data_IF_360402165035
#
_entry.id   IF_360402165035
#
_cell.length_a   1.000
_cell.length_b   1.000
_cell.length_c   1.000
_cell.angle_alpha   90.00
_cell.angle_beta   90.00
_cell.angle_gamma   90.00
#
_symmetry.space_group_name_H-M   'P 1'
#
loop_
_entity.id
_entity.type
_entity.pdbx_description
1 polymer ?
#
# COMPACT_ATOMS: atom_id res chain seq x y z
N UNK A 1 10.83 -3.39 -21.89
CA UNK A 1 10.30 -1.98 -22.11
C UNK A 1 8.73 -1.91 -22.58
N UNK A 2 8.44 -2.58 -24.04
CA UNK A 2 7.14 -2.44 -24.99
C UNK A 2 5.88 -2.45 -24.22
N UNK A 3 5.40 -3.35 -23.42
CA UNK A 3 4.61 -3.59 -22.55
C UNK A 3 4.24 -2.02 -21.68
N UNK A 4 5.51 -1.68 -20.81
CA UNK A 4 5.49 -0.75 -20.00
C UNK A 4 5.40 1.00 -20.43
N UNK A 5 6.06 0.67 -21.57
CA UNK A 5 6.12 1.75 -22.51
C UNK A 5 4.39 2.31 -22.65
N UNK A 6 3.69 1.47 -23.89
CA UNK A 6 2.33 1.12 -23.74
C UNK A 6 1.28 2.02 -22.59
N UNK A 7 1.88 1.16 -21.20
CA UNK A 7 1.25 1.48 -19.76
C UNK A 7 1.75 3.00 -19.93
N UNK A 8 2.64 3.52 -19.94
CA UNK A 8 2.90 4.77 -19.17
C UNK A 8 2.41 5.90 -20.31
N UNK A 9 2.32 5.69 -21.85
CA UNK A 9 2.00 6.60 -22.28
C UNK A 9 0.57 6.74 -22.04
N UNK A 10 -0.52 5.50 -21.53
CA UNK A 10 -1.63 5.59 -21.34
C UNK A 10 -2.00 6.39 -19.66
N UNK A 11 -0.86 6.21 -18.77
CA UNK A 11 -1.04 6.51 -17.71
C UNK A 11 -0.78 8.23 -17.63
N UNK A 12 0.16 8.52 -17.99
CA UNK A 12 1.09 9.64 -17.61
C UNK A 12 -0.13 10.67 -18.63
N UNK A 13 -0.50 11.40 -17.93
CA UNK A 13 -1.06 13.31 -18.52
C UNK A 13 -1.27 14.24 -17.65
N UNK A 14 -0.21 14.19 -16.62
CA UNK A 14 0.62 15.46 -15.96
C UNK A 14 1.48 15.31 -16.06
N UNK A 15 2.60 16.32 -15.84
CA UNK A 15 4.49 16.10 -15.84
C UNK A 15 5.05 15.31 -16.78
N UNK A 16 5.76 15.15 -16.24
CA UNK A 16 6.98 14.06 -17.29
C UNK A 16 7.60 12.74 -16.36
N UNK A 17 7.73 11.58 -17.09
CA UNK A 17 8.40 11.05 -16.55
C UNK A 17 9.59 9.77 -17.55
N UNK A 18 11.09 9.91 -16.55
CA UNK A 18 11.94 9.57 -17.41
C UNK A 18 12.20 7.86 -16.82
N UNK A 19 12.08 7.30 -17.79
CA UNK A 19 12.58 5.69 -16.78
C UNK A 19 13.76 5.52 -17.73
N UNK A 20 14.48 4.90 -16.46
CA UNK A 20 16.15 4.57 -17.42
C UNK A 20 15.90 2.95 -16.94
N UNK A 21 15.99 1.77 -18.09
CA UNK A 21 15.51 1.09 -18.25
C UNK A 21 17.09 0.10 -17.70
N UNK A 22 16.70 -1.19 -17.27
CA UNK A 22 17.37 -2.17 -16.57
C UNK A 22 19.26 -2.50 -17.62
N UNK A 23 19.35 -1.63 -19.18
CA UNK A 23 20.54 -1.22 -20.00
C UNK A 23 20.68 0.30 -20.05
N UNK A 24 20.29 0.78 -19.23
CA UNK A 24 20.80 2.13 -18.80
C UNK A 24 19.75 3.32 -19.69
N UNK A 25 18.97 2.66 -20.73
CA UNK A 25 18.28 3.76 -21.88
C UNK A 25 17.81 4.42 -21.33
N UNK A 26 17.61 5.69 -21.52
CA UNK A 26 15.99 6.60 -21.22
C UNK A 26 15.00 6.45 -22.16
N UNK A 27 14.10 6.66 -21.13
CA UNK A 27 12.49 6.34 -22.14
C UNK A 27 11.73 7.61 -21.55
N UNK A 28 11.60 8.52 -22.10
CA UNK A 28 10.42 9.80 -21.84
C UNK A 28 9.36 9.63 -22.50
N UNK A 29 8.45 9.88 -21.40
CA UNK A 29 7.10 9.49 -20.87
C UNK A 29 6.69 11.24 -21.10
N UNK A 30 5.87 11.83 -21.74
CA UNK A 30 5.52 13.25 -21.35
C UNK A 30 3.84 13.41 -21.58
N UNK A 31 3.20 14.06 -20.46
CA UNK A 31 1.73 14.52 -19.90
C UNK A 31 1.41 15.49 -20.96
N UNK A 32 0.15 15.83 -21.14
CA UNK A 32 -0.72 16.53 -21.37
C UNK A 32 -0.38 18.32 -20.97
N UNK A 33 -0.23 18.04 -19.74
CA UNK A 33 -0.75 19.04 -18.68
C UNK A 33 0.55 19.00 -18.00
N UNK A 34 1.09 20.11 -17.73
CA UNK A 34 2.21 20.41 -17.11
C UNK A 34 2.46 20.15 -15.49
N UNK A 35 3.38 19.44 -15.18
CA UNK A 35 3.27 19.10 -13.83
C UNK A 35 5.19 18.60 -13.34
N UNK A 36 4.87 17.81 -12.53
CA UNK A 36 6.09 17.38 -12.22
C UNK A 36 7.15 16.90 -13.11
N UNK A 37 8.50 16.96 -13.47
CA UNK A 37 9.41 15.63 -13.91
C UNK A 37 10.36 14.59 -12.84
N UNK A 38 9.76 13.44 -13.28
CA UNK A 38 10.29 12.52 -12.55
C UNK A 38 11.08 11.50 -12.76
N UNK A 39 11.93 11.28 -12.50
CA UNK A 39 13.10 10.29 -13.24
C UNK A 39 13.16 8.83 -12.19
N UNK A 40 12.74 8.00 -12.99
CA UNK A 40 12.84 6.70 -12.34
C UNK A 40 14.05 5.62 -12.95
N UNK A 41 14.63 4.30 -12.18
CA UNK A 41 15.72 3.37 -12.59
C UNK A 41 15.21 2.33 -12.28
N UNK A 42 15.11 1.21 -13.30
CA UNK A 42 14.68 0.09 -13.17
C UNK A 42 16.17 -0.88 -13.48
N UNK A 43 16.32 -1.43 -12.29
CA UNK A 43 17.60 -2.20 -12.35
C UNK A 43 17.51 -3.71 -12.88
N UNK A 44 16.39 -3.94 -13.22
CA UNK A 44 16.62 -5.53 -13.88
C UNK A 44 15.37 -5.28 -14.45
N UNK A 45 15.25 -6.45 -15.68
CA UNK A 45 13.74 -6.66 -17.02
C UNK A 45 13.12 -7.66 -16.07
N UNK A 46 12.85 -8.28 -15.13
CA UNK A 46 12.33 -8.81 -14.42
C UNK A 46 10.94 -8.00 -13.64
N UNK A 47 11.53 -6.87 -12.97
CA UNK A 47 10.53 -5.71 -12.87
C UNK A 47 10.09 -5.09 -13.65
N UNK A 48 10.62 -4.58 -14.81
CA UNK A 48 10.01 -4.27 -16.02
C UNK A 48 8.88 -5.03 -16.43
N UNK A 49 8.84 -6.34 -16.36
CA UNK A 49 7.60 -7.53 -16.75
C UNK A 49 6.49 -7.41 -16.08
N UNK A 50 6.96 -7.10 -14.20
CA UNK A 50 6.11 -7.33 -13.29
C UNK A 50 4.96 -6.02 -12.96
N UNK A 51 5.82 -4.83 -13.19
CA UNK A 51 4.97 -3.61 -13.19
C UNK A 51 4.26 -3.39 -14.90
N UNK A 52 4.56 -3.73 -15.35
CA UNK A 52 3.54 -3.63 -16.69
C UNK A 52 2.21 -4.97 -16.65
N UNK A 53 2.35 -5.73 -16.22
CA UNK A 53 1.36 -7.13 -15.55
C UNK A 53 0.63 -6.43 -14.36
N UNK A 54 1.05 -5.82 -13.06
CA UNK A 54 0.85 -5.66 -11.87
C UNK A 54 1.08 -3.96 -11.34
N UNK A 55 1.05 -2.83 -12.02
CA UNK A 55 1.31 -1.83 -11.68
C UNK A 55 1.37 -1.43 -10.05
N UNK A 56 0.40 -1.71 -9.62
CA UNK A 56 -0.01 -1.15 -8.32
C UNK A 56 0.70 -1.92 -7.09
N UNK A 57 0.87 -3.84 -7.24
CA UNK A 57 1.85 -4.28 -6.70
C UNK A 57 3.70 -4.54 -6.83
N UNK A 58 3.41 -4.75 -7.77
CA UNK A 58 5.17 -4.29 -8.61
C UNK A 58 5.70 -3.82 -8.49
N UNK A 59 4.97 -2.24 -8.28
CA UNK A 59 6.06 -0.65 -8.48
C UNK A 59 6.46 -0.46 -7.43
N UNK A 60 5.07 -0.94 -5.51
CA UNK A 60 6.04 -1.12 -4.46
C UNK A 60 6.66 -1.73 -3.93
N UNK A 61 6.75 -3.34 -4.62
CA UNK A 61 7.42 -4.39 -3.96
C UNK A 61 8.53 -3.63 -4.68
N UNK A 62 9.05 -3.35 -5.98
CA UNK A 62 10.23 -2.96 -6.52
C UNK A 62 10.87 -2.14 -5.97
N UNK A 63 10.37 -1.07 -5.63
CA UNK A 63 11.12 0.19 -4.45
C UNK A 63 11.72 -0.51 -3.05
N UNK A 64 10.62 -1.11 -2.66
CA UNK A 64 11.23 -1.65 -0.97
C UNK A 64 12.35 -2.89 -1.36
N UNK A 65 12.54 -3.22 -2.49
CA UNK A 65 13.72 -4.08 -2.80
C UNK A 65 14.72 -3.72 -3.53
N UNK A 66 14.65 -2.10 -3.59
CA UNK A 66 15.81 -1.18 -3.76
C UNK A 66 16.10 -1.60 -5.84
N UNK A 67 15.21 -2.16 -6.56
CA UNK A 67 15.12 -2.76 -7.96
C UNK A 67 14.29 -1.64 -8.27
N UNK A 68 13.80 -0.52 -7.59
CA UNK A 68 13.25 0.51 -8.44
C UNK A 68 13.56 1.34 -7.75
N UNK A 69 14.59 2.62 -8.09
CA UNK A 69 15.17 4.11 -7.60
C UNK A 69 14.68 5.18 -7.98
N UNK A 70 14.42 5.93 -7.22
CA UNK A 70 14.33 7.94 -7.59
C UNK A 70 15.45 8.22 -7.47
N UNK A 71 15.51 8.89 -8.91
CA UNK A 71 16.63 9.61 -9.21
C UNK A 71 16.87 11.11 -9.48
N UNK A 72 15.41 11.49 -9.13
CA UNK A 72 15.81 12.77 -8.71
C UNK A 72 14.24 12.88 -7.90
N UNK A 73 14.11 14.20 -6.62
CA UNK A 73 13.42 13.85 -5.65
C UNK A 73 13.61 12.91 -4.65
N UNK A 74 12.03 12.47 -4.31
CA UNK A 74 11.78 11.61 -2.94
C UNK A 74 10.70 10.85 -3.41
N UNK A 75 10.59 9.76 -2.27
CA UNK A 75 9.40 8.72 -2.36
C UNK A 75 7.70 9.50 -2.20
N UNK A 76 7.61 10.76 -1.36
CA UNK A 76 6.76 11.81 -2.09
C UNK A 76 6.50 12.32 -3.28
N UNK A 77 7.48 12.66 -3.66
CA UNK A 77 7.42 13.27 -4.93
C UNK A 77 6.81 11.99 -5.92
N UNK A 78 7.21 10.70 -5.83
CA UNK A 78 7.32 10.14 -6.77
C UNK A 78 5.88 9.13 -6.46
N UNK A 79 5.13 9.08 -4.80
CA UNK A 79 3.87 8.68 -4.74
C UNK A 79 2.78 9.95 -5.21
N UNK A 80 3.18 11.49 -5.39
CA UNK A 80 2.59 12.61 -5.74
C UNK A 80 2.11 12.51 -7.01
N UNK A 81 3.00 11.99 -7.78
CA UNK A 81 3.36 12.29 -8.91
C UNK A 81 2.01 10.93 -9.61
N UNK A 82 2.35 9.74 -9.16
CA UNK A 82 1.70 8.00 -9.26
C UNK A 82 -0.40 9.09 -9.09
N UNK A 83 -0.27 9.88 -7.86
CA UNK A 83 -1.86 10.43 -7.30
C UNK A 83 -2.43 11.30 -8.35
N UNK A 84 -1.50 12.31 -9.01
CA UNK A 84 -2.02 13.34 -10.02
C UNK A 84 -2.08 12.32 -11.56
N UNK A 85 -1.68 11.25 -11.66
CA UNK A 85 -1.52 10.30 -13.30
C UNK A 85 -2.81 9.54 -13.06
N UNK A 86 -3.08 8.66 -11.63
CA UNK A 86 -3.85 7.62 -11.43
C UNK A 86 -5.64 8.47 -10.89
N UNK A 87 -4.96 9.41 -10.22
CA UNK A 87 -6.49 9.39 -9.69
C UNK A 87 -7.99 9.87 -11.14
N UNK A 88 -7.74 10.18 -12.50
CA UNK A 88 -8.82 9.87 -13.34
C UNK A 88 -8.82 8.45 -14.11
N UNK A 89 -8.22 7.50 -13.35
CA UNK A 89 -8.74 6.10 -13.50
C UNK A 89 -9.23 5.39 -12.44
N UNK A 90 -9.60 6.05 -11.03
CA UNK A 90 -10.39 5.46 -10.47
C UNK A 90 -12.11 5.89 -10.82
N UNK A 91 -11.65 7.25 -11.67
CA UNK A 91 -13.30 7.71 -11.54
C UNK A 91 -14.10 7.10 -13.31
N UNK A 92 -13.28 6.64 -14.22
CA UNK A 92 -12.98 5.42 -15.70
C UNK A 92 -13.16 4.01 -15.11
N UNK A 93 -12.92 3.74 -14.22
CA UNK A 93 -12.95 2.12 -14.07
C UNK A 93 -13.97 1.40 -14.69
N UNK A 94 -15.05 1.48 -14.50
CA UNK A 94 -16.17 1.07 -15.05
C UNK A 94 -16.69 0.56 -16.35
N UNK A 95 -15.24 1.16 -17.17
CA UNK A 95 -15.69 1.67 -18.50
C UNK A 95 -14.38 0.40 -19.17
N UNK A 96 -13.61 0.52 -18.53
CA UNK A 96 -12.22 -0.46 -19.08
C UNK A 96 -12.23 -1.95 -18.96
N UNK A 97 -12.50 -2.42 -19.75
CA UNK A 97 -12.66 -4.18 -20.38
C UNK A 97 -11.55 -4.61 -19.37
N UNK A 98 -10.12 -4.13 -18.85
CA UNK A 98 -9.44 -4.86 -18.62
C UNK A 98 -10.03 -4.80 -16.72
N UNK A 99 -10.73 -4.31 -16.32
CA UNK A 99 -11.02 -3.95 -14.75
C UNK A 99 -12.29 -4.77 -14.98
N UNK A 100 -13.09 -5.64 -15.91
CA UNK A 100 -13.94 -5.92 -15.80
C UNK A 100 -13.61 -7.70 -16.13
N UNK A 101 -12.79 -7.89 -16.64
CA UNK A 101 -11.87 -9.46 -16.73
C UNK A 101 -11.11 -9.39 -15.23
N UNK A 102 -10.18 -8.33 -14.49
CA UNK A 102 -9.94 -8.53 -13.33
C UNK A 102 -11.09 -8.71 -11.92
N UNK A 103 -12.29 -8.22 -12.44
CA UNK A 103 -13.40 -8.43 -11.73
C UNK A 103 -14.32 -9.53 -11.71
N UNK A 104 -14.28 -10.36 -12.90
CA UNK A 104 -14.87 -11.81 -13.14
C UNK A 104 -13.33 -12.53 -12.26
N UNK A 105 -11.88 -12.57 -11.92
CA UNK A 105 -11.08 -13.49 -11.53
C UNK A 105 -10.80 -12.91 -10.16
N UNK A 106 -11.71 -11.64 -9.90
CA UNK A 106 -11.69 -11.29 -8.10
C UNK A 106 -12.36 -12.65 -7.07
N UNK A 107 -13.03 -12.94 -7.53
CA UNK A 107 -13.71 -14.15 -6.23
C UNK A 107 -12.90 -15.53 -6.25
N UNK A 108 -11.38 -15.62 -7.46
CA UNK A 108 -11.12 -16.70 -7.72
C UNK A 108 -9.48 -15.97 -7.26
N UNK A 109 -9.14 -14.58 -6.56
CA UNK A 109 -8.12 -14.60 -6.65
C UNK A 109 -8.18 -14.21 -4.67
N UNK A 110 -9.23 -14.05 -4.48
CA UNK A 110 -10.05 -13.79 -3.26
C UNK A 110 -10.34 -14.96 -2.19
N UNK A 111 -10.13 -16.57 -3.24
CA UNK A 111 -10.20 -17.73 -2.72
C UNK A 111 -8.98 -17.50 -1.45
N UNK A 112 -8.59 -17.48 -0.65
CA UNK A 112 -7.48 -17.44 0.77
C UNK A 112 -8.25 -18.77 1.48
N UNK A 113 -7.75 -20.36 1.49
CA UNK A 113 -7.60 -21.11 2.23
C UNK A 113 -6.99 -20.96 3.41
N UNK A 114 -7.13 -21.72 4.40
CA UNK A 114 -6.88 -21.34 5.62
C UNK A 114 -5.40 -21.31 5.87
N UNK A 115 -4.79 -22.77 5.29
CA UNK A 115 -2.96 -22.04 5.07
C UNK A 115 -2.52 -20.89 4.84
N UNK A 116 -3.37 -20.22 3.33
CA UNK A 116 -3.10 -19.44 2.92
C UNK A 116 -2.93 -18.26 3.34
N UNK A 117 -4.04 -17.98 4.69
CA UNK A 117 -4.57 -17.09 5.06
C UNK A 117 -3.69 -17.27 6.70
N UNK A 118 -2.97 -18.18 7.00
CA UNK A 118 -2.54 -17.91 7.95
C UNK A 118 -0.99 -17.31 7.66
N UNK A 119 -0.12 -17.83 6.26
CA UNK A 119 0.96 -17.34 5.45
C UNK A 119 0.80 -15.75 5.76
N UNK A 120 -0.15 -15.41 4.65
CA UNK A 120 -0.44 -13.55 4.24
C UNK A 120 -0.52 -13.18 5.76
N UNK A 121 -1.22 -13.63 7.14
CA UNK A 121 -0.82 -12.74 8.07
C UNK A 121 0.36 -12.80 8.98
N UNK A 122 1.07 -13.51 9.09
CA UNK A 122 2.40 -13.90 9.57
C UNK A 122 3.18 -12.81 8.46
N UNK A 123 3.12 -12.82 7.09
CA UNK A 123 3.81 -12.02 6.56
C UNK A 123 3.56 -10.42 6.72
N UNK A 124 2.20 -10.65 7.12
CA UNK A 124 1.69 -9.32 7.21
C UNK A 124 2.38 -8.38 9.07
N UNK A 125 2.78 -9.26 9.93
CA UNK A 125 3.46 -9.41 11.04
C UNK A 125 4.34 -9.32 11.13
N UNK A 126 4.94 -10.00 10.63
CA UNK A 126 6.51 -10.75 10.34
C UNK A 126 7.47 -9.28 9.68
N UNK A 127 7.15 -8.60 9.19
CA UNK A 127 7.58 -6.90 9.40
C UNK A 127 8.48 -6.38 11.18
N UNK A 128 9.51 -6.06 11.24
CA UNK A 128 10.20 -6.16 12.79
C UNK A 128 9.92 -5.23 13.34
N UNK A 129 9.55 -5.96 14.62
CA UNK A 129 9.20 -5.29 16.24
C UNK A 129 8.96 -3.71 16.15
N UNK A 130 10.63 -3.57 15.62
CA UNK A 130 11.55 -2.37 16.06
C UNK A 130 10.56 -1.29 15.12
N UNK A 131 9.75 -1.59 13.86
CA UNK A 131 8.69 -0.74 13.37
C UNK A 131 7.85 -0.44 13.85
N UNK A 132 7.28 -1.22 14.57
CA UNK A 132 5.83 -1.40 14.88
C UNK A 132 5.78 -0.17 16.27
N UNK A 133 7.02 -0.88 17.13
CA UNK A 133 8.09 0.29 18.33
C UNK A 133 7.88 2.06 18.26
N UNK A 134 8.14 2.26 16.99
CA UNK A 134 8.45 3.96 15.98
C UNK A 134 6.67 4.73 16.29
N UNK A 135 5.17 3.64 16.41
CA UNK A 135 4.38 4.65 15.76
C UNK A 135 3.16 3.85 17.10
N UNK A 136 3.34 3.00 17.28
CA UNK A 136 2.01 2.80 18.43
C UNK A 136 3.17 2.30 20.13
N UNK A 137 1.59 2.28 20.80
CA UNK A 137 1.91 2.71 21.87
C UNK A 137 2.51 1.27 22.91
N UNK A 138 2.90 1.24 24.10
CA UNK A 138 3.61 -0.24 24.35
C UNK A 138 3.35 -1.53 24.43
N UNK A 139 1.60 -1.57 24.05
CA UNK A 139 0.76 -2.38 24.34
C UNK A 139 0.50 -3.28 22.96
N UNK A 140 1.39 -2.23 21.97
CA UNK A 140 1.49 -2.62 20.47
C UNK A 140 -0.16 -2.70 20.26
N UNK A 141 -0.96 -1.72 20.33
CA UNK A 141 -2.87 -1.95 19.81
C UNK A 141 -2.46 -1.46 18.58
N UNK A 142 -2.78 -2.36 17.39
CA UNK A 142 -2.71 -1.97 16.19
C UNK A 142 -4.32 -1.55 15.45
N UNK A 143 -5.23 -0.64 16.52
CA UNK A 143 -5.96 -0.49 15.76
C UNK A 143 -6.29 1.30 16.43
N UNK A 144 -7.21 2.24 15.90
CA UNK A 144 -7.53 3.96 16.47
C UNK A 144 -7.59 3.27 17.81
N UNK A 145 -6.86 4.79 17.89
CA UNK A 145 -6.84 5.12 19.65
C UNK A 145 -8.44 5.51 19.69
N UNK A 146 -8.73 5.68 21.42
CA UNK A 146 -10.10 6.84 21.48
C UNK A 146 -9.37 8.15 22.09
N UNK A 147 -9.22 8.71 21.46
CA UNK A 147 -9.09 10.68 21.97
C UNK A 147 -10.21 10.96 23.11
N UNK A 148 -9.85 11.18 23.80
CA UNK A 148 -10.90 11.91 25.09
C UNK A 148 -10.81 13.42 25.19
N UNK A 149 -9.19 13.73 25.24
CA UNK A 149 -9.24 14.68 24.86
C UNK A 149 -8.42 15.57 23.79
N UNK A 150 -8.01 16.70 23.20
CA UNK A 150 -6.83 16.87 21.96
C UNK A 150 -5.35 16.77 22.62
N UNK A 151 -5.26 16.80 24.06
CA UNK A 151 -3.76 16.56 25.06
C UNK A 151 -3.84 15.12 25.26
N UNK A 152 -4.38 14.28 25.13
CA UNK A 152 -4.26 12.71 25.60
C UNK A 152 -3.06 12.39 24.71
N UNK A 153 -2.08 11.71 25.68
CA UNK A 153 -0.92 10.72 24.99
C UNK A 153 -1.64 9.01 24.15
N UNK A 154 -0.98 9.09 22.98
CA UNK A 154 -1.45 7.81 22.48
C UNK A 154 -1.70 6.70 23.47
N UNK A 155 -1.03 6.66 24.48
CA UNK A 155 -0.63 5.38 25.39
C UNK A 155 -2.36 5.41 26.33
N UNK A 156 -2.42 7.01 27.09
CA UNK A 156 -3.46 7.22 27.31
C UNK A 156 -4.54 7.16 26.67
N UNK A 157 -4.55 7.44 25.21
CA UNK A 157 -6.19 7.19 24.37
C UNK A 157 -6.42 5.56 24.24
N UNK A 158 -4.80 4.57 23.53
CA UNK A 158 -5.20 3.76 23.80
C UNK A 158 -6.11 2.91 24.84
N UNK A 159 -5.86 3.09 26.07
CA UNK A 159 -6.28 2.73 27.43
C UNK A 159 -7.70 2.98 27.78
N UNK A 160 -8.21 4.78 27.18
CA UNK A 160 -9.29 4.78 27.04
C UNK A 160 -9.75 4.33 26.20
N UNK A 161 -9.26 3.21 24.98
CA UNK A 161 -10.12 2.65 23.92
C UNK A 161 -10.51 1.40 24.86
N UNK A 162 -9.28 0.59 25.67
CA UNK A 162 -9.63 -0.76 25.63
C UNK A 162 -10.81 -1.24 26.90
N UNK A 163 -11.14 0.70 27.76
CA UNK A 163 -11.74 0.85 28.95
C UNK A 163 -13.19 0.80 27.62
N UNK A 164 -13.22 1.94 26.81
CA UNK A 164 -14.72 1.88 26.31
C UNK A 164 -15.00 0.96 25.78
N UNK A 165 -14.40 -0.46 25.09
CA UNK A 165 -14.76 -1.58 25.02
C UNK A 165 -15.47 -2.36 25.98
N UNK A 166 -14.56 -2.15 26.89
CA UNK A 166 -14.62 -3.32 28.17
C UNK A 166 -16.07 -2.93 29.04
N UNK A 167 -16.12 -1.43 28.61
CA UNK A 167 -17.69 -0.84 29.50
C UNK A 167 -19.08 -1.56 28.82
N UNK A 168 -18.85 -1.28 26.97
CA UNK A 168 -19.77 -1.95 26.39
C UNK A 168 -20.35 -3.21 26.38
N UNK A 169 -19.08 -4.17 26.63
CA UNK A 169 -19.11 -6.05 27.05
C UNK A 169 -19.89 -6.59 28.18
N UNK A 170 -20.45 -5.45 29.10
CA UNK A 170 -21.68 -5.68 30.16
C UNK A 170 -20.74 -6.46 31.00
N UNK A 171 -19.34 -6.47 30.99
CA UNK A 171 -18.57 -7.67 32.15
C UNK A 171 -19.28 -7.95 33.26
N UNK A 172 -19.09 -9.19 33.69
CA UNK A 172 -19.89 -9.58 35.38
C UNK A 172 -18.90 -10.11 35.83
N UNK A 173 -18.26 -10.69 37.07
CA UNK A 173 -17.76 -11.84 37.69
C UNK A 173 -17.93 -13.14 36.89
N UNK A 174 -16.72 -14.01 36.37
CA UNK A 174 -16.91 -15.33 35.98
C UNK A 174 -16.90 -15.20 34.49
N UNK A 175 -17.55 -14.25 33.68
CA UNK A 175 -17.63 -13.92 31.77
C UNK A 175 -16.43 -14.35 31.79
N UNK A 176 -16.73 -15.36 30.29
CA UNK A 176 -15.66 -15.84 29.59
C UNK A 176 -15.45 -14.99 28.35
N UNK A 177 -14.70 -14.05 27.94
CA UNK A 177 -14.53 -13.20 26.68
C UNK A 177 -13.78 -14.04 25.68
N UNK A 178 -14.05 -13.72 24.11
CA UNK A 178 -13.27 -14.15 23.54
C UNK A 178 -13.21 -13.00 22.36
N UNK A 179 -11.45 -12.78 21.74
CA UNK A 179 -11.37 -11.76 21.48
C UNK A 179 -10.87 -12.69 20.04
N UNK A 180 -11.46 -11.71 19.11
CA UNK A 180 -11.52 -12.20 17.52
C UNK A 180 -10.46 -11.36 16.52
N UNK A 181 -9.40 -12.02 16.06
CA UNK A 181 -8.41 -10.64 15.80
C UNK A 181 -7.70 -10.14 16.72
N UNK A 182 -7.26 -10.62 17.66
CA UNK A 182 -6.89 -9.93 18.83
C UNK A 182 -4.86 -9.43 18.41
N UNK A 183 -4.57 -10.06 17.21
CA UNK A 183 -3.35 -8.90 16.85
C UNK A 183 -1.94 -9.66 18.00
N UNK A 184 -1.77 -9.15 18.49
CA UNK A 184 -0.75 -9.57 19.76
C UNK A 184 -1.17 -9.47 21.31
N UNK A 185 -2.78 -9.26 21.32
CA UNK A 185 -3.58 -9.73 22.43
C UNK A 185 -3.07 -8.69 23.27
N UNK A 186 -3.00 -7.17 23.43
CA UNK A 186 -2.40 -6.03 24.26
C UNK A 186 -3.89 -5.63 24.86
#
# INVERSE_FOLDING_TARGET
MFLLSRLFRMLITVGSLTVIDSRGRQHLFKGTTPGPDLVIRLHDKSVERAIALNPRLATGEAYMDGRLTIENGDIYDFLDFCGRNTARFGASASFDPLYRIERLFRQLQQFNPVGRAQKNVAHHYDLSGRLYDLFLDSDRQYSCAYFRTDNDTLEVAQDNKKRHIASKLLLKPGCRVLDIGSGWGG
#
